data_IF_410692725172
#
_entry.id   IF_410692725172
#
_cell.length_a   1.000
_cell.length_b   1.000
_cell.length_c   1.000
_cell.angle_alpha   90.00
_cell.angle_beta   90.00
_cell.angle_gamma   90.00
#
_symmetry.space_group_name_H-M   'P 1'
#
loop_
_entity.id
_entity.type
_entity.pdbx_description
1 polymer ?
#
# COMPACT_ATOMS: atom_id res chain seq x y z
N UNK A 1 9.16 23.73 1.18
CA UNK A 1 8.38 22.95 1.64
C UNK A 1 8.43 21.58 0.91
N UNK A 2 8.96 20.89 0.56
CA UNK A 2 8.82 19.28 -0.01
C UNK A 2 7.39 18.91 0.92
N UNK A 3 6.31 18.95 -0.18
CA UNK A 3 4.56 18.84 0.05
C UNK A 3 4.94 17.48 0.21
N UNK A 4 4.00 16.60 0.92
CA UNK A 4 3.67 15.29 0.73
C UNK A 4 3.08 14.75 -0.40
N UNK A 5 3.64 13.58 -0.54
CA UNK A 5 3.53 12.89 -1.72
C UNK A 5 2.17 12.02 -1.99
N UNK A 6 0.55 12.61 -2.32
CA UNK A 6 -0.57 12.21 -2.02
C UNK A 6 -0.84 10.62 -2.97
N UNK A 7 0.57 10.44 -3.74
CA UNK A 7 0.48 9.56 -4.76
C UNK A 7 0.56 7.94 -3.38
N UNK A 8 1.45 8.21 -2.57
CA UNK A 8 1.49 6.94 -1.80
C UNK A 8 0.28 6.65 -0.95
N UNK A 9 -0.50 7.27 -0.48
CA UNK A 9 -2.19 7.62 0.02
C UNK A 9 -3.36 7.33 -0.76
N UNK A 10 -2.55 6.99 -2.52
CA UNK A 10 -3.76 7.14 -3.22
C UNK A 10 -3.03 5.33 -3.47
N UNK A 11 -2.15 4.96 -4.18
CA UNK A 11 -1.69 3.72 -4.13
C UNK A 11 -1.60 2.42 -2.80
N UNK A 12 -1.79 3.29 -1.67
CA UNK A 12 -2.43 2.68 -0.43
C UNK A 12 -3.83 2.35 -0.76
N UNK A 13 -4.36 2.92 -0.91
CA UNK A 13 -5.82 3.22 -0.91
C UNK A 13 -6.23 1.83 -2.10
N UNK A 14 -5.89 2.01 -3.38
CA UNK A 14 -6.36 0.69 -4.10
C UNK A 14 -5.43 -0.75 -4.02
N UNK A 15 -5.02 -0.71 -2.77
CA UNK A 15 -4.74 -1.87 -2.20
C UNK A 15 -5.12 -2.66 -1.09
N UNK A 16 -6.11 -1.37 -0.39
CA UNK A 16 -7.46 -2.30 0.70
C UNK A 16 -8.01 -2.85 -0.10
N UNK A 17 -8.91 -3.82 0.73
CA UNK A 17 -10.28 -4.60 0.84
C UNK A 17 -10.98 -3.73 0.25
N UNK A 18 -11.46 -4.08 -1.11
CA UNK A 18 -12.81 -3.32 -1.76
C UNK A 18 -13.81 -3.69 -1.38
N UNK A 19 -14.30 -3.23 0.42
CA UNK A 19 -15.34 -2.85 0.56
C UNK A 19 -15.80 -1.89 0.09
N UNK A 20 -17.58 -1.85 0.46
CA UNK A 20 -18.14 -0.62 0.16
C UNK A 20 -17.51 0.85 0.71
N UNK A 21 -16.97 1.14 1.58
CA UNK A 21 -16.53 2.14 2.02
C UNK A 21 -15.11 2.77 1.46
N UNK A 22 -14.23 2.16 0.96
CA UNK A 22 -13.20 2.06 0.18
C UNK A 22 -13.39 2.50 -0.94
N UNK A 23 -14.26 1.45 -1.56
CA UNK A 23 -14.55 2.08 -2.91
C UNK A 23 -15.58 3.49 -3.55
N UNK A 24 -16.01 4.01 -2.36
CA UNK A 24 -17.07 5.57 -2.44
C UNK A 24 -15.46 6.29 -2.27
N UNK A 25 -14.59 6.06 -1.65
CA UNK A 25 -13.88 7.28 -2.11
C UNK A 25 -12.58 6.51 -2.90
N UNK A 26 -12.90 6.06 -4.05
CA UNK A 26 -12.24 6.03 -5.04
C UNK A 26 -12.10 7.13 -6.64
N UNK A 27 -13.22 8.03 -6.46
CA UNK A 27 -13.35 9.34 -6.94
C UNK A 27 -12.35 10.25 -6.58
N UNK A 28 -11.50 10.35 -5.11
CA UNK A 28 -10.80 11.12 -4.62
C UNK A 28 -9.66 10.73 -4.96
N UNK A 29 -9.18 9.21 -5.17
CA UNK A 29 -7.92 8.51 -5.42
C UNK A 29 -7.67 8.75 -6.92
N UNK A 30 -8.78 9.10 -7.61
CA UNK A 30 -9.04 9.01 -9.25
C UNK A 30 -8.31 10.46 -9.41
N UNK A 31 -8.58 11.37 -8.88
CA UNK A 31 -8.51 13.47 -8.93
C UNK A 31 -6.85 12.76 -8.77
N UNK A 32 -6.11 12.33 -7.34
CA UNK A 32 -5.23 12.68 -7.08
C UNK A 32 -3.99 11.57 -8.47
N UNK A 33 -4.43 10.51 -8.82
CA UNK A 33 -3.56 9.79 -9.97
C UNK A 33 -3.23 11.06 -11.02
N UNK A 34 -4.41 11.46 -11.46
CA UNK A 34 -4.59 12.34 -12.54
C UNK A 34 -3.43 13.39 -12.34
N UNK A 35 -3.84 14.20 -11.25
CA UNK A 35 -2.59 15.58 -11.25
C UNK A 35 -1.20 14.86 -10.70
N UNK A 36 -0.87 13.63 -10.83
CA UNK A 36 0.74 13.07 -10.92
C UNK A 36 1.20 13.06 -11.87
N UNK A 37 1.73 13.74 -12.33
CA UNK A 37 2.89 14.39 -13.75
C UNK A 37 4.18 13.62 -13.31
N UNK A 38 4.53 12.89 -12.73
CA UNK A 38 5.47 12.19 -12.35
C UNK A 38 5.45 10.51 -13.18
N UNK A 39 4.11 10.60 -12.93
CA UNK A 39 3.47 9.12 -13.64
C UNK A 39 3.99 9.08 -15.13
N UNK A 40 4.10 8.08 -15.56
CA UNK A 40 4.39 7.92 -17.20
C UNK A 40 2.53 7.89 -17.46
N UNK A 41 1.95 8.11 -18.85
CA UNK A 41 0.95 8.48 -19.15
C UNK A 41 0.79 6.84 -19.24
N UNK A 42 1.04 5.63 -19.39
CA UNK A 42 0.50 4.53 -19.28
C UNK A 42 0.17 4.18 -18.28
N UNK A 43 0.94 4.20 -17.31
CA UNK A 43 1.29 4.14 -15.89
C UNK A 43 0.17 4.73 -15.28
N UNK A 44 -0.44 6.17 -15.34
CA UNK A 44 -1.62 6.77 -14.87
C UNK A 44 -2.65 6.16 -15.40
N UNK A 45 -2.85 5.35 -16.66
CA UNK A 45 -3.70 5.35 -17.35
C UNK A 45 -4.38 3.90 -17.04
N UNK A 46 -3.54 3.06 -16.29
CA UNK A 46 -3.43 1.76 -16.10
C UNK A 46 -4.13 1.62 -14.50
N UNK A 47 -3.42 2.61 -13.87
CA UNK A 47 -4.22 2.79 -12.61
C UNK A 47 -5.67 3.85 -12.38
N UNK A 48 -5.90 4.51 -13.45
CA UNK A 48 -7.33 4.99 -13.61
C UNK A 48 -8.12 4.09 -14.12
N UNK A 49 -7.87 3.18 -14.81
CA UNK A 49 -8.61 2.15 -15.16
C UNK A 49 -8.66 0.97 -14.26
N UNK A 50 -7.68 0.33 -13.61
CA UNK A 50 -7.84 -0.43 -12.20
C UNK A 50 -8.92 0.34 -11.25
N UNK A 51 -9.10 1.79 -10.92
CA UNK A 51 -9.47 2.30 -10.27
C UNK A 51 -11.21 2.47 -10.86
N UNK A 52 -11.38 2.62 -11.71
CA UNK A 52 -12.66 2.62 -12.32
C UNK A 52 -13.76 0.86 -12.65
N UNK A 53 -12.09 -0.18 -12.63
CA UNK A 53 -12.98 -1.49 -12.23
C UNK A 53 -13.19 -2.16 -11.33
N UNK A 54 -12.46 -1.14 -9.97
CA UNK A 54 -12.87 -1.79 -8.65
C UNK A 54 -14.18 -0.71 -8.36
N UNK A 55 -14.43 0.40 -8.78
CA UNK A 55 -15.72 1.39 -8.45
C UNK A 55 -17.40 0.99 -9.33
N UNK A 56 -16.82 -0.04 -10.57
CA UNK A 56 -17.99 -0.34 -11.21
C UNK A 56 -18.16 -1.75 -11.17
N UNK A 57 -17.31 -2.38 -10.98
CA UNK A 57 -17.30 -3.81 -10.48
C UNK A 57 -18.42 -4.67 -10.17
N UNK A 58 -18.87 -5.76 -9.87
CA UNK A 58 -20.28 -6.30 -8.75
C UNK A 58 -19.35 -6.56 -7.11
N UNK A 59 -19.55 -5.54 -6.44
CA UNK A 59 -19.25 -5.89 -5.26
C UNK A 59 -19.07 -7.04 -3.97
N UNK A 60 -19.65 -8.19 -4.31
CA UNK A 60 -19.10 -9.54 -4.48
C UNK A 60 -17.90 -10.31 -5.15
N UNK A 61 -17.65 -10.02 -6.85
CA UNK A 61 -16.65 -10.67 -7.22
C UNK A 61 -15.68 -9.60 -6.97
N UNK A 62 -15.47 -8.16 -6.89
CA UNK A 62 -14.39 -7.65 -6.89
C UNK A 62 -13.52 -7.69 -5.57
N UNK A 63 -14.49 -8.20 -4.26
CA UNK A 63 -14.20 -8.56 -2.94
C UNK A 63 -13.17 -9.82 -3.17
N UNK A 64 -14.29 -10.74 -3.61
CA UNK A 64 -13.81 -12.32 -3.98
C UNK A 64 -12.02 -12.24 -5.13
N UNK A 65 -11.79 -11.28 -5.91
CA UNK A 65 -11.06 -11.18 -7.11
C UNK A 65 -9.47 -10.52 -5.96
N UNK A 66 -10.22 -10.13 -4.91
CA UNK A 66 -9.33 -9.84 -4.07
C UNK A 66 -8.41 -10.42 -3.02
N UNK A 67 -9.49 -11.60 -2.43
CA UNK A 67 -8.88 -12.60 -1.45
C UNK A 67 -8.29 -13.55 -2.26
N UNK A 68 -9.02 -14.04 -3.52
CA UNK A 68 -8.12 -14.63 -4.83
C UNK A 68 -6.81 -14.46 -4.73
N UNK A 69 -6.29 -13.40 -5.18
CA UNK A 69 -5.08 -12.09 -5.40
C UNK A 69 -4.44 -12.44 -4.31
N UNK A 70 -4.32 -11.69 -2.96
CA UNK A 70 -3.77 -11.71 -1.96
C UNK A 70 -3.53 -12.51 -0.93
N UNK A 71 -4.75 -13.17 -0.10
CA UNK A 71 -4.68 -13.86 0.57
C UNK A 71 -4.97 -15.30 0.71
N UNK A 72 -4.80 -15.75 -0.22
CA UNK A 72 -4.79 -17.17 -0.51
C UNK A 72 -3.43 -17.67 -0.90
N UNK A 73 -2.27 -17.23 -1.40
CA UNK A 73 -1.52 -17.26 -1.86
C UNK A 73 -0.18 -16.07 -0.91
N UNK A 74 0.84 -17.13 -0.38
CA UNK A 74 1.78 -16.49 0.60
C UNK A 74 2.56 -15.11 -0.66
N UNK A 75 3.00 -15.82 -1.57
CA UNK A 75 3.67 -15.08 -2.93
C UNK A 75 3.37 -13.72 -3.32
N UNK A 76 1.93 -13.74 -3.08
CA UNK A 76 1.42 -12.94 -3.69
C UNK A 76 0.69 -11.74 -1.89
N UNK A 77 1.28 -11.93 -1.04
CA UNK A 77 0.76 -11.55 -0.10
C UNK A 77 1.16 -10.01 0.19
N UNK A 78 0.04 -8.97 0.77
CA UNK A 78 0.87 -7.90 1.02
C UNK A 78 1.39 -7.38 2.33
N UNK A 79 2.15 -8.37 2.36
CA UNK A 79 2.67 -8.49 3.85
C UNK A 79 4.60 -8.65 3.07
N UNK A 80 4.91 -7.57 3.34
CA UNK A 80 6.46 -7.28 2.98
C UNK A 80 7.01 -8.35 3.65
N UNK A 81 7.48 -8.80 4.74
CA UNK A 81 8.22 -9.89 5.91
C UNK A 81 8.12 -10.93 5.33
N UNK A 82 6.61 -11.66 4.63
CA UNK A 82 6.28 -12.84 4.27
C UNK A 82 7.06 -13.49 2.89
N UNK A 83 7.68 -12.24 2.10
CA UNK A 83 8.73 -12.86 0.85
C UNK A 83 9.87 -12.89 1.84
N UNK A 84 10.47 -11.94 2.58
CA UNK A 84 11.84 -12.34 2.72
C UNK A 84 12.24 -12.89 4.42
N UNK A 85 11.56 -13.23 5.10
CA UNK A 85 11.80 -13.54 6.51
C UNK A 85 10.72 -15.16 6.16
N UNK A 86 9.89 -15.24 5.85
CA UNK A 86 9.14 -16.63 6.21
C UNK A 86 8.65 -16.44 7.37
N UNK A 87 8.75 -18.01 8.14
CA UNK A 87 8.73 -18.20 9.30
C UNK A 87 9.83 -18.24 10.19
N UNK A 88 11.05 -17.12 9.79
CA UNK A 88 12.44 -17.04 10.48
C UNK A 88 11.92 -16.15 11.52
N UNK A 89 13.06 -15.98 12.42
CA UNK A 89 12.71 -15.38 13.50
C UNK A 89 13.78 -14.06 13.35
N UNK A 90 14.10 -13.86 12.05
CA UNK A 90 13.93 -12.86 11.72
C UNK A 90 12.61 -11.59 11.36
N UNK A 91 12.07 -12.19 11.35
CA UNK A 91 10.81 -11.26 10.64
C UNK A 91 10.23 -11.10 11.89
N UNK A 92 10.17 -11.47 13.19
CA UNK A 92 9.91 -10.56 14.31
C UNK A 92 11.03 -9.15 14.86
N UNK A 93 12.11 -9.76 14.57
CA UNK A 93 13.30 -8.23 14.47
C UNK A 93 12.85 -7.02 13.46
N UNK A 94 12.56 -7.72 12.27
CA UNK A 94 11.99 -6.87 11.16
C UNK A 94 10.74 -5.52 11.70
N UNK A 95 9.93 -6.57 12.56
CA UNK A 95 8.88 -6.21 12.75
C UNK A 95 8.96 -5.13 14.02
N UNK A 96 9.56 -5.29 14.87
CA UNK A 96 10.09 -4.56 15.57
C UNK A 96 10.76 -3.09 15.22
N UNK A 97 11.63 -3.27 14.67
CA UNK A 97 12.76 -1.97 13.60
C UNK A 97 11.90 -1.39 12.89
N UNK A 98 10.52 -1.59 12.14
CA UNK A 98 9.49 -1.28 11.36
C UNK A 98 8.42 -0.13 12.78
N UNK A 99 8.64 -0.95 13.44
CA UNK A 99 7.77 -0.04 14.84
C UNK A 99 8.12 0.86 14.89
N UNK A 100 9.57 0.60 15.33
CA UNK A 100 10.54 1.89 15.67
C UNK A 100 10.46 2.92 14.66
N UNK A 101 10.57 2.86 13.56
CA UNK A 101 10.94 3.72 12.48
C UNK A 101 9.25 4.76 12.27
N UNK A 102 8.04 3.76 12.82
CA UNK A 102 7.01 4.76 12.40
C UNK A 102 6.90 5.48 13.69
N UNK A 103 7.27 5.26 15.11
CA UNK A 103 7.63 5.74 16.13
C UNK A 103 8.57 6.80 16.07
N UNK A 104 9.36 6.88 15.50
CA UNK A 104 10.56 7.94 14.80
C UNK A 104 9.91 9.02 14.08
N UNK A 105 8.91 8.81 12.85
CA UNK A 105 8.19 9.64 12.49
C UNK A 105 6.83 9.93 12.93
N UNK A 106 6.44 9.72 14.12
CA UNK A 106 5.37 10.28 15.25
C UNK A 106 4.24 9.28 14.82
N UNK A 107 4.46 8.90 13.65
CA UNK A 107 3.10 7.44 13.82
C UNK A 107 3.12 6.40 14.81
N UNK A 108 2.25 5.98 15.59
CA UNK A 108 1.83 5.03 16.52
C UNK A 108 0.82 4.60 16.30
N UNK A 109 0.87 3.10 16.12
CA UNK A 109 0.42 1.78 15.36
C UNK A 109 -0.40 1.23 16.98
N UNK A 110 -1.93 1.76 16.59
CA UNK A 110 -2.66 1.35 17.66
C UNK A 110 -3.07 0.05 17.72
N UNK A 111 -2.39 -0.52 19.16
CA UNK A 111 -2.71 -2.22 19.41
C UNK A 111 -4.23 -2.63 18.69
N UNK A 112 -5.66 -1.85 18.67
CA UNK A 112 -6.89 -2.06 18.32
C UNK A 112 -7.08 -2.34 16.68
N UNK A 113 -5.71 -1.90 15.80
CA UNK A 113 -6.12 -1.77 14.94
C UNK A 113 -5.78 -3.20 14.04
N UNK A 114 -5.37 -4.22 14.57
CA UNK A 114 -4.87 -5.56 14.08
C UNK A 114 -3.62 -5.66 13.01
N UNK A 115 -3.91 -4.30 12.09
CA UNK A 115 -2.50 -4.56 10.78
C UNK A 115 -1.43 -4.95 11.74
N UNK A 116 -0.61 -5.65 11.02
CA UNK A 116 0.31 -5.75 10.82
C UNK A 116 1.50 -4.47 10.38
N UNK A 117 2.30 -4.26 11.46
CA UNK A 117 3.49 -3.25 10.91
C UNK A 117 3.61 -2.97 9.00
N UNK A 118 3.81 -4.58 8.68
CA UNK A 118 4.24 -4.74 7.51
C UNK A 118 3.73 -4.83 6.05
N UNK A 119 2.16 -4.63 6.58
CA UNK A 119 1.16 -4.59 5.28
C UNK A 119 1.42 -3.33 4.12
N UNK A 120 1.61 -3.72 3.13
CA UNK A 120 1.80 -2.41 2.34
C UNK A 120 0.82 -1.32 2.40
N UNK A 121 -0.07 -1.80 2.43
CA UNK A 121 -1.16 -0.18 2.53
C UNK A 121 -0.88 0.74 3.26
N UNK A 122 -0.46 0.20 4.73
CA UNK A 122 -0.22 0.83 6.08
C UNK A 122 0.49 1.43 5.31
N UNK A 123 2.43 0.73 5.21
CA UNK A 123 3.51 1.27 5.30
C UNK A 123 3.52 2.26 4.02
N UNK A 124 2.79 2.35 2.99
CA UNK A 124 2.39 3.00 1.73
C UNK A 124 1.84 4.54 2.29
N UNK A 125 0.58 4.13 2.58
CA UNK A 125 0.16 5.74 4.13
C UNK A 125 1.06 6.26 5.12
N UNK A 126 1.87 5.17 5.60
CA UNK A 126 2.96 5.59 6.38
C UNK A 126 4.08 7.08 5.34
N UNK A 127 4.39 7.15 4.37
CA UNK A 127 5.36 7.11 3.51
C UNK A 127 4.20 8.75 2.97
N UNK A 128 3.33 8.43 3.05
CA UNK A 128 2.67 9.70 2.22
C UNK A 128 2.56 10.79 3.40
N UNK A 129 3.01 10.28 4.71
CA UNK A 129 2.99 11.56 5.49
C UNK A 129 4.55 12.15 5.62
N UNK A 130 4.99 11.35 4.56
CA UNK A 130 6.45 12.13 4.90
C UNK A 130 6.67 12.93 3.56
N UNK A 131 8.27 14.00 4.10
CA UNK A 131 8.73 14.34 2.51
C UNK A 131 8.95 13.63 1.26
N UNK A 132 8.93 13.92 -0.07
CA UNK A 132 9.14 13.30 -0.80
C UNK A 132 10.45 12.62 -0.75
N UNK A 133 11.43 13.20 -0.56
CA UNK A 133 13.32 12.69 -0.52
C UNK A 133 13.17 11.54 0.75
N UNK A 134 12.72 11.35 1.64
CA UNK A 134 12.96 10.37 2.93
C UNK A 134 11.44 9.58 2.39
N UNK A 135 10.80 9.78 1.62
CA UNK A 135 9.76 8.78 1.42
C UNK A 135 10.04 7.82 0.46
N UNK A 136 10.80 8.18 -0.91
CA UNK A 136 11.57 7.38 -1.74
C UNK A 136 12.91 6.59 -1.51
N UNK A 137 13.60 7.30 -0.43
CA UNK A 137 14.59 6.72 0.12
C UNK A 137 14.34 5.32 1.03
N UNK A 138 13.21 5.36 1.92
CA UNK A 138 12.75 4.54 2.20
C UNK A 138 11.63 3.11 1.69
N UNK A 139 11.48 3.49 0.38
CA UNK A 139 10.90 2.89 -0.33
C UNK A 139 11.68 2.31 -1.35
N UNK A 140 12.39 2.60 -1.38
CA UNK A 140 14.05 1.71 -1.66
C UNK A 140 14.21 0.13 -1.36
N UNK A 141 14.18 0.35 0.19
CA UNK A 141 14.42 -0.94 1.04
C UNK A 141 13.93 -2.14 0.45
N UNK A 142 12.31 -1.88 0.41
CA UNK A 142 11.18 -3.13 -0.07
C UNK A 142 11.23 -3.02 -1.48
N UNK A 143 11.85 -2.49 -2.25
CA UNK A 143 11.43 -2.36 -3.67
C UNK A 143 11.75 -3.47 -4.27
N UNK A 144 12.59 -4.62 -3.73
CA UNK A 144 13.02 -5.87 -4.63
C UNK A 144 11.99 -6.93 -3.99
N UNK A 145 11.47 -6.42 -3.24
CA UNK A 145 9.58 -7.47 -2.27
C UNK A 145 8.64 -7.12 -3.08
N UNK A 146 8.69 -5.68 -3.37
CA UNK A 146 7.45 -5.29 -3.92
C UNK A 146 7.27 -5.93 -5.95
N UNK A 147 8.40 -5.92 -6.21
CA UNK A 147 8.97 -6.45 -7.43
C UNK A 147 8.82 -7.71 -7.32
N UNK A 148 8.66 -8.35 -6.39
CA UNK A 148 8.67 -10.02 -6.57
C UNK A 148 7.11 -10.62 -6.69
N UNK A 149 6.25 -9.29 -6.32
CA UNK A 149 4.85 -9.75 -6.11
C UNK A 149 4.00 -9.61 -7.07
N UNK A 150 4.46 -8.61 -8.24
CA UNK A 150 4.05 -8.52 -9.80
C UNK A 150 4.02 -7.08 -10.07
#
# INVERSE_FOLDING_TARGET
MNKPSLIFSALAHLLLYPDEAMRQQLVAVRDVIRDQRTLSETTRRALLGFAEDLQQGDGWDVQEMYVNLFDRTRSLSLHLFEHVHGESRDRGQAMVDLIDLYQQHGLVLQAENHELPDYVPLFLEFLSTLDNTTAHDLLKEPLHVLQAIG
#
